data_IF_951914472144
#
_entry.id   IF_951914472144
#
_cell.length_a   1.000
_cell.length_b   1.000
_cell.length_c   1.000
_cell.angle_alpha   90.00
_cell.angle_beta   90.00
_cell.angle_gamma   90.00
#
_symmetry.space_group_name_H-M   'P 1'
#
loop_
_entity.id
_entity.type
_entity.pdbx_description
1 polymer ?
#
# COMPACT_ATOMS: atom_id res chain seq x y z
N UNK A 1 -27.12 11.27 -27.25
CA UNK A 1 -26.54 12.43 -28.28
C UNK A 1 -27.21 12.35 -29.64
N UNK A 2 -27.51 11.40 -30.11
CA UNK A 2 -28.14 11.05 -31.62
C UNK A 2 -29.46 11.77 -31.24
N UNK A 3 -30.15 11.75 -30.16
CA UNK A 3 -31.88 11.87 -30.25
C UNK A 3 -31.64 13.39 -30.28
N UNK A 4 -31.04 14.33 -30.66
CA UNK A 4 -30.73 15.68 -29.61
C UNK A 4 -30.00 16.75 -30.85
N UNK A 5 -28.91 16.33 -31.53
CA UNK A 5 -28.08 16.56 -32.75
C UNK A 5 -27.82 16.05 -33.91
N UNK A 6 -28.09 14.60 -34.17
CA UNK A 6 -27.55 13.93 -35.73
C UNK A 6 -26.44 13.32 -36.03
N UNK A 7 -25.70 12.49 -36.62
CA UNK A 7 -24.95 11.87 -37.75
C UNK A 7 -24.47 13.55 -38.27
N UNK A 8 -23.25 14.36 -37.45
CA UNK A 8 -22.41 15.19 -37.88
C UNK A 8 -22.34 16.46 -36.89
N UNK A 9 -21.57 16.26 -36.03
CA UNK A 9 -21.35 17.53 -34.90
C UNK A 9 -21.07 18.84 -35.51
N UNK A 10 -22.34 19.41 -36.14
CA UNK A 10 -22.08 20.71 -35.87
C UNK A 10 -23.14 21.35 -35.51
N UNK A 11 -22.33 22.43 -34.04
CA UNK A 11 -23.07 23.49 -33.28
C UNK A 11 -23.36 24.90 -33.77
N UNK A 12 -24.53 24.91 -34.58
CA UNK A 12 -24.47 26.46 -34.66
C UNK A 12 -24.62 27.31 -33.74
N UNK A 13 -23.87 28.57 -33.79
CA UNK A 13 -23.58 29.68 -33.43
C UNK A 13 -24.62 30.71 -33.81
N UNK A 14 -25.81 30.84 -33.43
CA UNK A 14 -26.64 32.35 -33.63
C UNK A 14 -26.01 33.48 -33.58
N UNK A 15 -25.78 34.19 -34.50
CA UNK A 15 -25.22 35.85 -34.38
C UNK A 15 -27.04 36.50 -35.18
N UNK A 16 -26.84 37.49 -34.18
CA UNK A 16 -27.61 39.00 -34.60
C UNK A 16 -27.17 40.21 -34.26
N UNK A 17 -27.33 40.90 -34.78
CA UNK A 17 -26.76 42.57 -34.30
C UNK A 17 -27.23 43.08 -32.86
N UNK A 18 -26.32 43.66 -32.67
CA UNK A 18 -26.36 43.87 -31.02
C UNK A 18 -27.59 44.68 -30.87
N UNK A 19 -28.41 44.67 -29.45
CA UNK A 19 -29.68 45.26 -29.37
C UNK A 19 -30.01 46.34 -29.60
N UNK A 20 -28.45 46.85 -29.15
CA UNK A 20 -28.53 48.55 -29.24
C UNK A 20 -28.77 49.53 -31.04
N UNK A 21 -28.74 48.60 -31.92
CA UNK A 21 -29.15 48.70 -33.02
C UNK A 21 -30.52 48.64 -33.70
N UNK A 22 -31.23 47.88 -32.99
CA UNK A 22 -32.64 47.41 -32.81
C UNK A 22 -33.32 48.85 -32.87
N UNK A 23 -32.89 49.15 -30.94
CA UNK A 23 -33.35 50.31 -29.96
C UNK A 23 -33.02 51.46 -31.41
N UNK A 24 -32.34 51.73 -31.90
CA UNK A 24 -31.98 52.87 -32.83
C UNK A 24 -33.32 52.84 -33.53
N UNK A 25 -33.47 51.49 -34.44
CA UNK A 25 -34.66 51.95 -35.20
C UNK A 25 -35.56 51.73 -34.81
N UNK A 26 -35.67 51.35 -33.79
CA UNK A 26 -37.22 51.72 -32.78
C UNK A 26 -37.59 52.77 -32.27
N UNK A 27 -36.75 53.83 -32.66
CA UNK A 27 -37.00 55.48 -32.70
C UNK A 27 -37.59 56.34 -33.56
N UNK A 28 -37.43 55.02 -34.73
CA UNK A 28 -38.26 55.86 -36.38
C UNK A 28 -39.63 56.04 -36.01
N UNK A 29 -39.69 57.11 -36.20
CA UNK A 29 -41.68 57.52 -36.41
C UNK A 29 -42.49 56.37 -36.95
N UNK A 30 -43.44 56.23 -36.83
CA UNK A 30 -43.78 55.39 -37.28
C UNK A 30 -44.72 55.59 -38.67
N UNK A 31 -44.67 55.17 -39.56
CA UNK A 31 -45.17 54.95 -41.40
C UNK A 31 -43.67 55.30 -42.21
N UNK A 32 -42.99 56.01 -41.20
CA UNK A 32 -41.85 56.15 -42.62
C UNK A 32 -40.79 54.98 -42.69
N UNK A 33 -40.25 55.47 -44.69
CA UNK A 33 -39.84 54.31 -44.67
C UNK A 33 -38.38 54.31 -44.24
N UNK A 34 -37.43 53.38 -44.24
CA UNK A 34 -36.46 52.72 -43.80
C UNK A 34 -35.52 52.33 -45.04
N UNK A 35 -34.53 52.64 -46.14
CA UNK A 35 -34.35 51.68 -46.75
C UNK A 35 -32.49 51.05 -46.37
N UNK A 36 -33.18 49.57 -46.78
CA UNK A 36 -32.24 48.58 -46.35
C UNK A 36 -30.85 48.68 -47.68
N UNK A 37 -30.18 49.10 -46.96
CA UNK A 37 -28.74 49.29 -48.05
C UNK A 37 -27.66 47.77 -47.92
N UNK A 38 -27.55 47.63 -48.66
CA UNK A 38 -26.51 46.12 -48.39
C UNK A 38 -26.02 45.60 -50.02
N UNK A 39 -24.82 44.99 -50.61
CA UNK A 39 -24.57 44.49 -51.58
C UNK A 39 -25.17 43.61 -52.64
N UNK A 40 -26.41 43.06 -51.45
CA UNK A 40 -26.94 42.01 -52.22
C UNK A 40 -28.55 41.68 -51.99
N UNK A 41 -29.20 41.38 -52.42
CA UNK A 41 -30.89 41.15 -52.40
C UNK A 41 -31.01 40.18 -50.99
N UNK A 42 -30.17 38.96 -51.20
CA UNK A 42 -30.06 37.70 -49.76
C UNK A 42 -29.43 38.52 -48.48
N UNK A 43 -28.61 39.89 -48.67
CA UNK A 43 -27.83 40.43 -47.45
C UNK A 43 -29.62 41.57 -47.37
N UNK A 44 -29.40 42.33 -47.44
CA UNK A 44 -30.98 43.18 -47.75
C UNK A 44 -31.72 42.01 -46.71
N UNK A 45 -32.35 40.73 -47.08
CA UNK A 45 -33.28 40.00 -46.40
C UNK A 45 -32.92 39.45 -45.19
N UNK A 46 -31.93 39.19 -44.81
CA UNK A 46 -31.13 39.00 -44.01
C UNK A 46 -31.18 39.95 -42.99
N UNK A 47 -31.15 41.07 -42.95
CA UNK A 47 -31.34 42.37 -42.09
C UNK A 47 -32.68 42.58 -42.00
N UNK A 48 -33.35 42.55 -42.74
CA UNK A 48 -35.04 42.43 -42.81
C UNK A 48 -35.32 41.39 -42.19
N UNK A 49 -35.04 40.49 -41.97
CA UNK A 49 -35.54 39.13 -41.02
C UNK A 49 -35.54 39.13 -39.67
N UNK A 50 -33.75 40.18 -39.21
CA UNK A 50 -33.96 40.61 -37.51
C UNK A 50 -34.61 41.73 -38.08
N UNK A 51 -35.04 42.53 -37.95
CA UNK A 51 -35.92 43.45 -38.16
C UNK A 51 -36.99 43.17 -38.16
N UNK A 52 -37.43 42.13 -38.61
CA UNK A 52 -38.86 41.52 -38.39
C UNK A 52 -38.88 40.74 -37.03
N UNK A 53 -38.24 40.08 -36.89
CA UNK A 53 -37.79 39.48 -35.80
C UNK A 53 -38.17 39.76 -33.99
N UNK A 54 -37.85 40.97 -34.22
CA UNK A 54 -37.50 41.90 -33.58
C UNK A 54 -38.74 42.86 -33.10
N UNK A 55 -39.52 43.10 -34.11
CA UNK A 55 -41.07 43.79 -34.27
C UNK A 55 -41.25 44.68 -34.37
N UNK A 56 -39.75 45.32 -35.34
CA UNK A 56 -40.10 46.13 -35.80
C UNK A 56 -40.70 46.77 -37.25
N UNK A 57 -41.91 46.46 -37.08
CA UNK A 57 -43.26 46.49 -37.93
C UNK A 57 -43.83 47.79 -38.33
N UNK A 58 -43.27 48.98 -36.94
CA UNK A 58 -43.83 50.54 -37.23
C UNK A 58 -43.55 51.07 -38.87
N UNK A 59 -42.71 51.11 -39.49
CA UNK A 59 -42.07 51.44 -40.51
C UNK A 59 -41.63 50.27 -41.44
N UNK A 60 -41.69 51.23 -42.69
CA UNK A 60 -41.61 50.13 -44.10
C UNK A 60 -40.60 50.26 -44.62
N UNK A 61 -40.11 49.05 -44.65
CA UNK A 61 -38.83 48.83 -45.24
C UNK A 61 -38.59 48.28 -47.06
N UNK A 62 -37.43 48.81 -47.69
CA UNK A 62 -37.52 49.25 -48.69
C UNK A 62 -35.89 48.39 -49.23
N UNK A 63 -35.52 47.55 -49.89
CA UNK A 63 -34.42 46.87 -50.06
C UNK A 63 -33.33 47.78 -51.10
N UNK A 64 -32.81 48.26 -51.02
CA UNK A 64 -31.34 48.56 -51.67
C UNK A 64 -29.88 47.36 -51.63
N UNK A 65 -30.46 46.46 -53.09
CA UNK A 65 -29.14 46.13 -53.16
C UNK A 65 -28.14 46.66 -54.19
N UNK A 66 -27.11 47.31 -53.66
CA UNK A 66 -26.32 48.58 -54.39
C UNK A 66 -25.41 47.68 -55.53
N UNK A 67 -24.94 46.02 -55.45
CA UNK A 67 -24.47 45.65 -56.13
C UNK A 67 -25.21 45.17 -57.23
N UNK A 68 -26.46 45.09 -56.91
CA UNK A 68 -27.18 44.71 -58.13
C UNK A 68 -27.92 45.58 -59.00
N UNK A 69 -28.24 46.41 -58.73
CA UNK A 69 -28.68 47.69 -59.40
C UNK A 69 -27.33 48.42 -60.12
N UNK A 70 -27.92 49.13 -61.09
CA UNK A 70 -27.34 50.01 -61.58
C UNK A 70 -26.76 51.32 -60.68
N UNK A 71 -25.46 52.17 -60.84
CA UNK A 71 -25.24 53.47 -60.12
C UNK A 71 -26.88 54.30 -60.13
N UNK A 72 -27.32 54.69 -61.09
CA UNK A 72 -28.32 55.89 -61.52
C UNK A 72 -29.50 55.14 -60.27
N UNK A 73 -30.06 54.34 -60.70
CA UNK A 73 -30.90 53.45 -59.69
C UNK A 73 -31.01 53.83 -58.41
N UNK A 74 -29.55 53.47 -57.77
CA UNK A 74 -29.41 53.04 -56.19
C UNK A 74 -29.46 55.22 -55.95
N UNK A 75 -28.71 55.60 -56.61
CA UNK A 75 -28.66 57.20 -56.13
C UNK A 75 -29.91 57.66 -56.21
N UNK A 76 -30.73 57.34 -57.25
CA UNK A 76 -32.04 58.23 -57.22
C UNK A 76 -33.25 57.38 -55.98
N UNK A 77 -32.74 55.95 -55.82
CA UNK A 77 -33.64 55.78 -54.95
C UNK A 77 -33.34 56.43 -53.80
N UNK A 78 -31.52 56.84 -53.36
CA UNK A 78 -31.61 56.83 -51.80
C UNK A 78 -31.53 58.77 -51.45
N UNK A 79 -31.99 59.05 -52.69
CA UNK A 79 -31.43 60.98 -52.40
C UNK A 79 -32.61 61.32 -52.24
N UNK A 80 -33.95 61.04 -51.77
CA UNK A 80 -35.21 61.42 -50.99
C UNK A 80 -34.92 60.51 -49.77
N UNK A 81 -34.04 59.83 -49.01
CA UNK A 81 -34.29 58.79 -47.98
C UNK A 81 -33.76 59.31 -46.73
N UNK A 82 -34.65 59.44 -45.46
CA UNK A 82 -34.85 60.29 -44.32
C UNK A 82 -33.92 58.76 -43.52
N UNK A 83 -34.07 58.14 -43.81
CA UNK A 83 -33.68 56.75 -43.02
C UNK A 83 -32.79 55.41 -43.58
N UNK A 84 -31.89 55.42 -43.52
CA UNK A 84 -30.94 54.43 -44.65
C UNK A 84 -30.19 53.72 -43.50
N UNK A 85 -30.25 52.49 -43.22
CA UNK A 85 -29.80 51.40 -42.48
C UNK A 85 -29.26 50.14 -43.09
N UNK A 86 -27.82 49.81 -43.17
CA UNK A 86 -27.44 48.49 -43.59
C UNK A 86 -26.02 48.01 -42.51
N UNK A 87 -25.55 47.10 -42.99
CA UNK A 87 -24.39 46.68 -42.33
C UNK A 87 -23.26 47.87 -42.30
N UNK A 88 -22.11 47.85 -41.17
CA UNK A 88 -21.75 49.24 -40.91
C UNK A 88 -20.28 48.81 -42.11
N UNK A 89 -20.33 47.91 -42.36
CA UNK A 89 -19.44 47.74 -43.28
C UNK A 89 -19.41 48.52 -45.28
N UNK A 90 -20.82 48.67 -45.39
CA UNK A 90 -21.40 49.22 -46.22
C UNK A 90 -22.18 50.54 -46.16
N UNK A 91 -22.65 51.03 -44.93
CA UNK A 91 -22.80 52.11 -44.59
C UNK A 91 -21.90 53.01 -43.40
N UNK A 92 -21.46 52.57 -42.98
CA UNK A 92 -20.38 52.78 -41.92
C UNK A 92 -19.51 54.19 -42.84
N UNK A 93 -19.26 54.88 -42.05
CA UNK A 93 -18.12 56.25 -42.39
C UNK A 93 -17.01 55.57 -43.55
N UNK A 94 -16.97 56.40 -44.39
CA UNK A 94 -15.84 55.94 -46.01
C UNK A 94 -16.37 54.08 -46.10
N UNK A 95 -17.60 54.26 -46.39
CA UNK A 95 -17.72 52.80 -46.98
C UNK A 95 -19.21 53.30 -47.94
N UNK A 96 -19.03 51.86 -48.81
CA UNK A 96 -19.74 52.04 -50.78
C UNK A 96 -20.63 52.91 -50.23
N UNK A 97 -21.65 53.20 -49.07
CA UNK A 97 -22.74 54.19 -49.25
C UNK A 97 -22.34 55.63 -49.39
N UNK A 98 -21.38 56.01 -48.73
CA UNK A 98 -20.46 57.33 -48.64
C UNK A 98 -19.46 57.44 -50.08
N UNK A 99 -19.00 56.39 -50.07
CA UNK A 99 -17.44 56.49 -51.00
C UNK A 99 -18.19 56.93 -52.32
N UNK A 100 -19.21 55.63 -52.92
CA UNK A 100 -20.04 55.57 -54.22
C UNK A 100 -20.91 56.66 -54.34
N UNK A 101 -21.72 56.92 -53.23
CA UNK A 101 -23.34 57.40 -53.49
C UNK A 101 -23.75 58.39 -52.76
N UNK A 102 -22.19 59.51 -52.20
CA UNK A 102 -22.63 60.52 -51.08
C UNK A 102 -22.96 61.75 -51.40
N UNK A 103 -22.70 61.88 -52.51
CA UNK A 103 -22.92 62.85 -53.62
C UNK A 103 -24.64 63.32 -53.49
N UNK A 104 -25.47 61.77 -53.83
CA UNK A 104 -26.68 61.66 -54.23
C UNK A 104 -27.63 61.48 -52.48
N UNK A 105 -26.93 61.68 -51.20
CA UNK A 105 -27.38 61.43 -49.95
C UNK A 105 -28.03 63.29 -49.52
N UNK A 106 -29.43 63.25 -48.75
CA UNK A 106 -29.64 64.11 -48.58
C UNK A 106 -29.05 64.66 -46.75
N UNK A 107 -28.77 66.38 -46.62
CA UNK A 107 -27.94 66.31 -45.54
C UNK A 107 -28.66 65.54 -44.43
N UNK A 108 -29.85 65.72 -44.45
CA UNK A 108 -31.16 65.44 -43.00
C UNK A 108 -31.03 63.97 -43.08
N UNK A 109 -30.56 63.12 -44.32
CA UNK A 109 -30.57 61.68 -43.91
C UNK A 109 -29.56 61.13 -42.63
N UNK A 110 -30.71 60.64 -41.82
CA UNK A 110 -30.10 59.51 -40.57
C UNK A 110 -29.72 58.27 -41.12
N UNK A 111 -28.44 57.82 -40.47
CA UNK A 111 -27.87 56.34 -41.17
C UNK A 111 -27.49 55.56 -39.44
N UNK A 112 -28.35 54.62 -39.88
CA UNK A 112 -28.19 53.72 -38.59
C UNK A 112 -27.21 52.69 -38.93
N UNK A 113 -25.93 52.33 -38.97
CA UNK A 113 -25.17 51.21 -39.29
C UNK A 113 -25.40 49.59 -38.34
N UNK A 114 -26.05 49.16 -38.69
CA UNK A 114 -25.61 47.60 -38.02
C UNK A 114 -24.18 47.02 -37.59
N UNK A 115 -24.03 47.18 -36.89
CA UNK A 115 -22.39 46.89 -36.18
C UNK A 115 -22.49 45.06 -36.86
N UNK A 116 -21.59 44.35 -36.26
CA UNK A 116 -20.88 43.31 -36.86
C UNK A 116 -21.93 42.12 -35.44
N UNK A 117 -22.58 41.40 -36.23
CA UNK A 117 -23.35 40.44 -35.45
C UNK A 117 -22.60 39.41 -34.15
N UNK A 118 -23.23 39.69 -32.75
CA UNK A 118 -22.99 38.86 -31.78
C UNK A 118 -23.86 37.71 -31.90
N UNK A 119 -23.10 36.98 -31.04
CA UNK A 119 -23.58 35.64 -30.26
C UNK A 119 -24.62 35.81 -29.39
N UNK A 120 -25.92 35.08 -29.55
CA UNK A 120 -27.26 35.47 -28.69
C UNK A 120 -26.61 34.28 -27.29
N UNK A 121 -26.94 34.93 -25.94
CA UNK A 121 -26.62 34.53 -24.70
C UNK A 121 -26.98 32.89 -24.51
N UNK A 122 -28.24 32.77 -25.57
CA UNK A 122 -28.59 31.51 -25.47
C UNK A 122 -27.93 30.94 -26.45
N UNK A 123 -27.17 30.91 -27.91
CA UNK A 123 -26.57 30.04 -28.25
C UNK A 123 -25.55 29.92 -27.58
N UNK A 124 -24.45 30.49 -26.98
CA UNK A 124 -23.32 30.70 -26.37
C UNK A 124 -23.65 29.61 -25.18
N UNK A 125 -24.68 29.57 -24.35
CA UNK A 125 -25.05 28.56 -23.44
C UNK A 125 -25.05 26.99 -23.61
N UNK A 126 -26.36 26.56 -25.01
CA UNK A 126 -26.27 25.91 -25.42
C UNK A 126 -24.82 24.96 -26.12
N UNK A 127 -23.76 25.89 -26.75
CA UNK A 127 -22.52 25.74 -27.18
C UNK A 127 -21.94 25.28 -25.72
N UNK A 128 -22.24 25.80 -24.50
CA UNK A 128 -21.50 25.54 -23.09
C UNK A 128 -22.12 24.52 -22.84
N UNK A 129 -23.04 24.04 -22.79
CA UNK A 129 -23.55 23.24 -22.20
C UNK A 129 -23.47 21.16 -22.73
N UNK A 130 -23.47 21.51 -24.19
CA UNK A 130 -22.95 20.76 -25.03
C UNK A 130 -21.13 20.24 -25.06
N UNK A 131 -20.13 21.69 -24.87
CA UNK A 131 -18.97 21.49 -24.49
C UNK A 131 -18.94 20.10 -22.95
N UNK A 132 -19.84 21.26 -22.05
CA UNK A 132 -19.79 20.34 -20.34
C UNK A 132 -20.26 19.04 -20.65
N UNK A 133 -20.99 18.49 -21.32
CA UNK A 133 -21.55 17.26 -21.35
C UNK A 133 -20.48 16.32 -22.62
N UNK A 134 -19.84 17.04 -23.23
CA UNK A 134 -18.43 16.03 -24.04
C UNK A 134 -17.84 15.77 -23.46
N UNK A 135 -17.62 16.98 -22.66
CA UNK A 135 -15.82 16.47 -21.84
C UNK A 135 -16.51 15.78 -20.54
N UNK A 136 -17.46 15.94 -19.81
CA UNK A 136 -18.04 15.24 -18.67
C UNK A 136 -18.24 13.70 -19.06
N UNK A 137 -19.00 12.99 -20.24
CA UNK A 137 -18.86 12.41 -20.78
C UNK A 137 -17.39 11.53 -21.12
N UNK A 138 -16.72 12.35 -21.97
CA UNK A 138 -15.11 11.84 -21.67
C UNK A 138 -14.14 11.22 -20.71
N UNK A 139 -14.55 12.31 -19.37
CA UNK A 139 -13.77 11.91 -18.41
C UNK A 139 -14.47 10.51 -17.45
N UNK A 140 -16.03 10.36 -17.75
CA UNK A 140 -16.60 9.17 -17.28
C UNK A 140 -16.36 7.97 -17.98
N UNK A 141 -15.50 7.91 -19.46
CA UNK A 141 -15.06 6.74 -20.48
C UNK A 141 -13.97 7.03 -19.66
N UNK A 142 -13.00 7.78 -19.56
CA UNK A 142 -11.50 7.32 -19.14
C UNK A 142 -11.84 7.00 -17.54
N UNK A 143 -12.58 7.61 -16.71
CA UNK A 143 -12.67 6.68 -15.35
C UNK A 143 -13.05 5.45 -15.20
N UNK A 144 -14.29 4.68 -16.36
CA UNK A 144 -14.59 3.61 -16.54
C UNK A 144 -13.34 3.26 -16.81
N UNK A 145 -12.64 2.79 -17.72
CA UNK A 145 -11.11 2.35 -18.36
C UNK A 145 -10.22 2.00 -16.72
N UNK A 146 -10.21 3.21 -16.29
CA UNK A 146 -9.31 3.25 -14.53
C UNK A 146 -9.63 2.37 -13.69
N UNK A 147 -11.18 2.33 -13.89
CA UNK A 147 -12.50 1.68 -12.69
C UNK A 147 -11.84 -0.11 -12.86
N UNK A 148 -12.28 -0.35 -14.59
CA UNK A 148 -11.53 -1.61 -14.86
C UNK A 148 -10.12 -2.04 -14.75
N UNK A 149 -9.69 -1.53 -15.35
CA UNK A 149 -7.88 -1.82 -14.74
C UNK A 149 -7.97 -2.05 -13.56
N UNK A 150 -8.46 -1.25 -13.01
CA UNK A 150 -7.87 -1.22 -11.20
C UNK A 150 -8.81 -2.50 -10.62
N UNK A 151 -9.89 -2.85 -10.73
CA UNK A 151 -10.95 -4.08 -10.46
C UNK A 151 -9.51 -5.48 -10.71
N UNK A 152 -9.63 -5.26 -12.25
CA UNK A 152 -8.25 -6.74 -12.31
C UNK A 152 -7.17 -6.34 -12.08
N UNK A 153 -6.67 -5.21 -11.47
CA UNK A 153 -5.52 -5.78 -10.62
C UNK A 153 -5.61 -5.80 -8.83
N UNK A 154 -6.85 -5.28 -8.46
CA UNK A 154 -7.55 -5.51 -7.66
C UNK A 154 -7.44 -7.15 -7.01
N UNK A 155 -7.87 -7.88 -8.24
CA UNK A 155 -8.30 -9.42 -8.30
C UNK A 155 -6.85 -10.14 -8.32
N UNK A 156 -6.15 -9.69 -8.93
CA UNK A 156 -4.84 -10.28 -8.84
C UNK A 156 -3.64 -10.28 -7.44
N UNK A 157 -4.13 -8.93 -7.23
CA UNK A 157 -3.56 -8.25 -5.53
C UNK A 157 -4.26 -9.54 -4.58
N UNK A 158 -5.63 -9.42 -4.55
CA UNK A 158 -6.54 -9.81 -3.31
C UNK A 158 -5.90 -12.01 -3.57
N UNK A 159 -5.85 -12.14 -5.04
CA UNK A 159 -4.91 -14.03 -5.07
C UNK A 159 -3.98 -13.95 -4.64
N UNK A 160 -2.79 -13.25 -4.68
CA UNK A 160 -1.59 -12.90 -4.27
C UNK A 160 -1.35 -13.03 -2.55
N UNK A 161 -2.01 -12.25 -1.90
CA UNK A 161 -2.31 -11.59 -0.98
C UNK A 161 -2.66 -13.14 -0.17
N UNK A 162 -4.24 -13.47 -0.45
CA UNK A 162 -4.73 -14.78 -0.08
C UNK A 162 -3.81 -16.12 -0.11
N UNK A 163 -2.65 -15.72 -1.10
CA UNK A 163 -1.77 -17.03 -1.15
C UNK A 163 -0.54 -16.88 -0.17
N UNK A 164 -0.49 -15.87 -0.26
CA UNK A 164 0.81 -15.10 1.14
C UNK A 164 0.12 -15.38 2.54
N UNK A 165 -1.01 -15.17 2.83
CA UNK A 165 -1.55 -14.62 3.88
C UNK A 165 -1.77 -16.64 4.13
N UNK A 166 -2.44 -17.50 3.30
CA UNK A 166 -2.39 -19.17 4.01
C UNK A 166 -0.97 -19.62 4.43
N UNK A 167 0.43 -19.02 3.32
CA UNK A 167 1.18 -19.63 3.22
C UNK A 167 2.16 -19.01 4.94
N UNK A 168 1.93 -17.64 5.27
CA UNK A 168 2.00 -17.24 6.69
C UNK A 168 1.41 -18.16 7.69
N UNK A 169 -0.18 -18.01 7.59
CA UNK A 169 -0.65 -19.06 8.59
C UNK A 169 -0.43 -20.25 8.38
N UNK A 170 -0.04 -20.94 7.59
CA UNK A 170 0.34 -22.54 7.63
C UNK A 170 2.25 -22.54 8.48
N UNK A 171 2.62 -21.31 8.23
CA UNK A 171 4.10 -21.06 8.76
C UNK A 171 4.21 -20.72 10.46
N UNK A 172 3.06 -19.98 10.91
CA UNK A 172 2.75 -19.92 11.63
C UNK A 172 2.40 -20.89 13.17
N UNK A 173 2.08 -21.96 12.55
CA UNK A 173 0.73 -22.91 12.81
C UNK A 173 2.13 -24.16 12.96
N UNK A 174 3.00 -24.32 11.88
CA UNK A 174 4.28 -24.92 12.06
C UNK A 174 5.04 -24.28 13.32
N UNK A 175 5.62 -23.22 13.48
CA UNK A 175 6.40 -22.81 14.30
C UNK A 175 5.85 -22.77 15.63
N UNK A 176 4.84 -22.61 15.88
CA UNK A 176 3.59 -22.70 17.46
C UNK A 176 3.89 -23.88 17.65
N UNK A 177 3.87 -25.13 16.60
CA UNK A 177 3.91 -26.85 17.11
C UNK A 177 5.58 -26.33 17.41
N UNK A 178 6.50 -26.25 16.57
CA UNK A 178 8.04 -26.72 16.99
C UNK A 178 8.18 -25.97 18.40
N UNK A 179 7.77 -24.91 18.62
CA UNK A 179 7.94 -24.12 19.90
C UNK A 179 7.40 -25.34 21.37
N UNK A 180 6.32 -25.77 21.42
CA UNK A 180 5.74 -26.36 21.89
C UNK A 180 6.79 -27.56 22.32
N UNK A 181 6.63 -28.55 20.92
CA UNK A 181 7.98 -29.81 20.83
C UNK A 181 9.05 -29.47 21.90
N UNK A 182 9.80 -28.29 21.46
CA UNK A 182 10.91 -27.64 21.79
C UNK A 182 10.93 -27.11 23.52
N UNK A 183 9.54 -26.78 24.05
CA UNK A 183 9.46 -27.14 25.67
C UNK A 183 9.43 -28.15 26.27
N UNK A 184 8.94 -29.01 25.84
CA UNK A 184 8.92 -30.55 25.92
C UNK A 184 10.00 -30.84 26.30
N UNK A 185 10.94 -31.18 25.30
CA UNK A 185 12.05 -31.49 24.75
C UNK A 185 13.41 -31.06 26.46
N UNK A 186 12.83 -29.76 26.43
CA UNK A 186 13.63 -28.72 27.35
C UNK A 186 13.65 -29.23 28.43
N UNK A 187 12.00 -29.53 28.92
CA UNK A 187 11.60 -30.25 30.45
C UNK A 187 11.70 -31.40 30.57
N UNK A 188 12.11 -32.47 29.74
CA UNK A 188 12.65 -33.99 29.68
C UNK A 188 14.44 -33.67 30.19
N UNK A 189 14.96 -32.71 29.22
CA UNK A 189 15.76 -32.54 29.60
C UNK A 189 16.97 -32.15 30.93
N UNK A 190 15.56 -31.01 31.23
CA UNK A 190 15.79 -30.54 33.23
C UNK A 190 15.94 -31.11 33.83
N UNK A 191 14.79 -32.41 33.47
CA UNK A 191 14.33 -33.97 34.58
C UNK A 191 15.90 -34.79 34.19
N UNK A 192 16.59 -34.98 33.04
CA UNK A 192 17.52 -35.92 32.90
C UNK A 192 19.02 -35.12 33.80
N UNK A 193 19.19 -34.08 33.43
CA UNK A 193 20.03 -32.91 34.57
C UNK A 193 19.93 -32.99 35.84
N UNK A 194 18.92 -33.38 36.18
CA UNK A 194 18.44 -33.19 37.70
C UNK A 194 18.61 -34.87 38.52
N UNK A 195 18.60 -35.66 37.14
CA UNK A 195 18.69 -37.67 37.67
C UNK A 195 20.13 -36.94 37.85
N UNK A 196 21.09 -36.97 36.62
CA UNK A 196 22.55 -37.29 36.54
C UNK A 196 23.16 -36.78 38.24
N UNK A 197 22.42 -35.46 38.10
CA UNK A 197 22.87 -34.65 39.97
C UNK A 197 22.92 -35.73 40.56
N UNK A 198 21.51 -36.18 40.89
CA UNK A 198 21.46 -37.31 42.29
C UNK A 198 22.08 -38.12 41.89
N UNK A 199 22.67 -39.07 40.95
CA UNK A 199 23.21 -40.07 40.67
C UNK A 199 24.62 -39.59 40.72
N UNK A 200 25.28 -38.31 40.45
CA UNK A 200 26.65 -37.79 40.58
C UNK A 200 26.98 -38.34 42.67
N UNK A 201 25.49 -37.88 42.89
CA UNK A 201 25.83 -37.31 44.79
C UNK A 201 25.90 -38.60 45.12
N UNK A 202 25.31 -39.97 44.65
CA UNK A 202 25.27 -41.33 45.82
C UNK A 202 26.21 -41.72 44.71
N UNK A 203 26.54 -41.18 43.65
CA UNK A 203 28.36 -41.61 43.38
C UNK A 203 29.53 -41.15 44.49
N UNK A 204 29.41 -40.17 45.06
CA UNK A 204 30.52 -39.07 46.29
C UNK A 204 30.02 -39.75 47.22
N UNK A 205 28.78 -40.34 47.80
CA UNK A 205 28.67 -40.85 49.08
C UNK A 205 29.23 -42.55 49.07
N UNK A 206 29.11 -43.17 47.94
CA UNK A 206 29.72 -44.46 47.78
C UNK A 206 31.42 -44.57 47.80
N UNK A 207 31.74 -43.47 46.90
CA UNK A 207 33.61 -42.86 46.56
C UNK A 207 33.80 -43.46 48.58
N UNK A 208 32.88 -42.29 49.17
CA UNK A 208 33.24 -42.06 50.44
C UNK A 208 33.10 -43.26 51.82
N UNK A 209 32.50 -44.19 51.68
CA UNK A 209 32.34 -45.46 51.98
C UNK A 209 33.22 -46.28 51.46
N UNK A 210 33.66 -46.30 50.61
CA UNK A 210 35.03 -47.10 50.31
C UNK A 210 36.26 -46.56 50.65
N UNK A 211 36.38 -45.35 50.47
CA UNK A 211 37.69 -44.32 51.50
C UNK A 211 37.74 -45.24 52.90
N UNK A 212 36.51 -44.43 53.69
CA UNK A 212 36.67 -45.50 55.24
C UNK A 212 36.88 -46.73 54.88
N UNK A 213 36.46 -47.79 54.29
CA UNK A 213 36.90 -48.91 54.25
C UNK A 213 38.19 -49.27 54.03
N UNK A 214 38.89 -48.59 53.39
CA UNK A 214 39.68 -48.32 52.87
C UNK A 214 41.08 -48.16 53.98
N UNK A 215 41.20 -46.95 54.74
CA UNK A 215 41.38 -47.10 55.95
C UNK A 215 41.69 -48.00 56.64
N UNK A 216 40.42 -48.74 56.98
CA UNK A 216 40.01 -49.16 57.89
C UNK A 216 41.18 -50.84 57.76
N UNK A 217 41.01 -50.94 56.44
CA UNK A 217 42.00 -52.26 56.06
C UNK A 217 43.51 -51.87 56.00
N UNK A 218 43.85 -50.78 56.02
CA UNK A 218 45.14 -50.27 56.26
C UNK A 218 45.94 -50.09 57.29
N UNK A 219 44.84 -49.68 58.26
CA UNK A 219 45.29 -49.85 59.53
C UNK A 219 45.49 -51.32 59.98
N UNK A 220 44.50 -52.23 59.48
CA UNK A 220 44.76 -53.92 59.73
C UNK A 220 46.11 -53.96 59.32
N UNK A 221 46.37 -53.91 58.25
CA UNK A 221 47.48 -54.56 57.32
C UNK A 221 48.81 -53.85 58.28
N UNK A 222 48.60 -52.03 58.82
CA UNK A 222 49.62 -52.36 59.57
C UNK A 222 49.94 -52.58 60.95
N UNK A 223 48.85 -52.62 61.60
CA UNK A 223 48.91 -53.78 62.84
C UNK A 223 49.29 -55.15 62.61
N UNK A 224 49.15 -55.79 61.33
CA UNK A 224 49.04 -57.54 61.16
C UNK A 224 50.62 -57.24 60.67
N UNK A 225 51.53 -56.38 59.87
CA UNK A 225 52.75 -55.81 59.69
C UNK A 225 53.51 -55.77 61.27
N UNK A 226 53.07 -55.35 61.88
CA UNK A 226 53.67 -54.99 63.24
C UNK A 226 53.54 -56.36 64.31
N UNK A 227 52.51 -57.03 64.01
CA UNK A 227 52.59 -57.75 64.73
C UNK A 227 53.13 -59.23 64.41
N UNK A 228 53.25 -58.70 62.49
CA UNK A 228 54.49 -60.15 61.97
C UNK A 228 55.97 -60.06 62.73
N UNK A 229 56.28 -58.64 62.29
CA UNK A 229 57.94 -58.13 62.65
C UNK A 229 57.71 -58.54 64.25
N UNK A 230 57.08 -58.66 65.34
CA UNK A 230 57.35 -58.90 66.46
C UNK A 230 57.32 -60.44 66.70
N UNK A 231 56.75 -61.45 65.75
CA UNK A 231 57.09 -62.74 65.57
C UNK A 231 57.89 -62.80 65.16
N UNK A 232 58.60 -62.43 64.16
CA UNK A 232 59.78 -62.57 63.44
C UNK A 232 61.17 -62.57 64.68
N UNK A 233 60.74 -61.29 65.51
CA UNK A 233 61.96 -61.49 66.06
C UNK A 233 62.09 -62.05 67.25
N UNK A 234 60.88 -62.75 67.37
CA UNK A 234 60.64 -63.62 68.95
C UNK A 234 61.22 -65.01 68.09
N UNK A 235 60.70 -65.16 67.28
CA UNK A 235 61.40 -66.47 66.26
C UNK A 235 62.73 -66.86 65.92
N UNK A 236 63.48 -65.62 65.96
CA UNK A 236 64.74 -65.24 66.18
C UNK A 236 65.18 -65.55 67.32
N UNK A 237 64.81 -65.10 68.26
CA UNK A 237 64.97 -65.24 69.69
C UNK A 237 65.28 -66.74 69.91
N UNK A 238 64.29 -67.53 69.75
CA UNK A 238 64.05 -69.13 70.01
C UNK A 238 65.07 -69.75 69.35
N UNK A 239 66.11 -69.55 68.32
CA UNK A 239 66.86 -70.35 67.61
C UNK A 239 66.71 -70.96 66.76
N UNK A 240 67.04 -71.87 66.44
CA UNK A 240 66.52 -73.29 65.69
C UNK A 240 64.93 -74.02 65.82
N UNK A 241 64.78 -74.01 67.42
CA UNK A 241 63.36 -74.28 67.15
C UNK A 241 62.18 -73.13 66.84
N UNK A 242 62.83 -72.02 66.05
CA UNK A 242 61.74 -70.89 66.17
C UNK A 242 61.44 -70.96 64.36
N UNK A 243 62.42 -71.72 64.02
CA UNK A 243 63.04 -71.20 62.47
C UNK A 243 61.74 -71.56 61.12
N UNK A 244 61.14 -72.29 61.55
CA UNK A 244 59.45 -72.44 60.70
C UNK A 244 58.61 -71.42 61.10
N UNK A 245 58.69 -70.73 62.20
CA UNK A 245 58.17 -69.43 62.36
C UNK A 245 58.55 -68.38 61.99
N UNK A 246 59.92 -68.09 62.08
CA UNK A 246 60.59 -67.45 61.15
C UNK A 246 59.98 -67.43 59.84
N UNK A 247 59.75 -68.35 58.79
CA UNK A 247 59.55 -67.85 57.91
C UNK A 247 58.14 -67.62 57.83
N UNK A 248 57.44 -68.06 58.43
CA UNK A 248 55.86 -68.01 58.62
C UNK A 248 55.41 -66.15 58.56
N UNK A 249 56.30 -65.67 59.73
CA UNK A 249 56.30 -64.19 59.89
C UNK A 249 56.61 -63.57 59.08
N UNK A 250 57.85 -63.96 58.45
CA UNK A 250 58.08 -63.06 57.04
C UNK A 250 57.19 -62.98 56.23
N UNK A 251 56.87 -63.98 55.80
CA UNK A 251 55.37 -63.87 54.56
C UNK A 251 54.36 -63.14 55.14
N UNK A 252 53.77 -63.20 56.19
CA UNK A 252 53.19 -62.42 57.07
C UNK A 252 53.10 -61.04 56.94
N UNK A 253 54.28 -60.77 57.05
CA UNK A 253 54.78 -59.47 57.00
C UNK A 253 55.04 -58.40 55.51
N UNK A 254 55.24 -59.71 54.67
CA UNK A 254 55.01 -59.51 53.21
C UNK A 254 53.62 -59.09 52.80
N UNK A 255 52.75 -60.00 53.27
CA UNK A 255 51.74 -59.66 52.57
C UNK A 255 50.81 -58.17 53.44
N UNK A 256 51.33 -58.28 54.52
CA UNK A 256 50.63 -57.10 54.82
C UNK A 256 51.20 -55.98 54.22
N UNK A 257 52.69 -55.83 53.63
CA UNK A 257 53.12 -54.64 53.05
C UNK A 257 52.54 -54.46 51.72
N UNK A 258 52.51 -55.96 51.67
CA UNK A 258 51.37 -56.09 49.71
C UNK A 258 50.42 -55.42 49.84
N UNK A 259 49.00 -55.89 50.75
CA UNK A 259 47.99 -55.31 50.90
C UNK A 259 48.11 -53.76 51.04
N UNK A 260 49.01 -53.11 52.18
CA UNK A 260 49.44 -51.76 52.28
C UNK A 260 49.33 -51.26 51.06
N UNK A 261 50.36 -52.02 50.11
CA UNK A 261 50.91 -51.08 48.62
C UNK A 261 49.18 -51.15 47.56
N UNK A 262 48.72 -52.03 48.08
CA UNK A 262 46.95 -51.99 46.97
C UNK A 262 46.35 -51.11 47.26
N UNK A 263 46.62 -50.92 49.08
CA UNK A 263 45.23 -49.81 49.50
C UNK A 263 45.62 -48.23 48.73
N UNK A 264 47.08 -48.12 48.47
CA UNK A 264 47.37 -46.85 48.29
C UNK A 264 46.88 -47.00 47.02
N UNK A 265 46.64 -47.65 45.72
CA UNK A 265 46.82 -47.38 44.83
C UNK A 265 45.10 -47.35 44.69
N UNK A 266 44.29 -48.01 45.48
CA UNK A 266 42.72 -48.09 45.82
C UNK A 266 42.42 -46.53 46.26
N UNK A 267 43.25 -46.28 47.01
CA UNK A 267 42.91 -44.51 47.54
C UNK A 267 42.92 -43.82 46.48
N UNK A 268 44.43 -43.85 45.29
CA UNK A 268 44.52 -42.84 44.46
C UNK A 268 43.36 -43.11 43.24
N UNK A 269 42.69 -43.89 42.75
CA UNK A 269 41.42 -44.42 42.13
C UNK A 269 40.33 -43.92 42.85
N UNK A 270 40.09 -43.89 43.87
CA UNK A 270 39.45 -43.25 44.67
C UNK A 270 39.17 -41.57 44.05
N UNK A 271 39.95 -41.13 44.55
CA UNK A 271 40.48 -39.89 44.32
C UNK A 271 40.34 -39.24 42.68
N UNK A 272 40.57 -40.16 41.91
CA UNK A 272 40.19 -39.92 40.36
C UNK A 272 39.03 -40.35 40.32
N UNK A 273 38.29 -41.01 40.76
CA UNK A 273 36.44 -40.76 40.58
C UNK A 273 35.54 -39.40 41.18
N UNK A 274 36.44 -39.44 42.61
CA UNK A 274 35.52 -38.17 43.18
C UNK A 274 35.77 -36.71 42.38
N UNK A 275 37.05 -36.52 41.47
CA UNK A 275 37.52 -35.35 40.86
C UNK A 275 36.65 -35.22 39.51
N UNK A 276 36.55 -36.96 38.71
CA UNK A 276 35.21 -36.88 38.15
C UNK A 276 34.25 -36.18 38.48
N UNK A 277 33.48 -36.93 39.50
CA UNK A 277 32.31 -36.60 39.99
C UNK A 277 31.84 -35.16 40.01
N UNK A 278 33.39 -34.71 41.09
CA UNK A 278 33.62 -33.32 41.67
C UNK A 278 33.08 -32.13 40.30
N UNK A 279 33.09 -32.27 39.12
CA UNK A 279 33.11 -31.76 37.95
C UNK A 279 31.21 -31.94 37.16
N UNK A 280 30.97 -32.82 37.39
CA UNK A 280 29.74 -33.07 36.73
C UNK A 280 28.35 -32.13 37.29
N UNK A 281 28.30 -31.93 38.33
CA UNK A 281 27.24 -30.78 39.48
C UNK A 281 27.82 -29.39 38.75
N UNK A 282 28.60 -28.56 38.70
CA UNK A 282 29.09 -27.67 37.79
C UNK A 282 28.91 -27.78 35.93
N UNK A 283 28.62 -28.58 35.80
CA UNK A 283 28.46 -28.73 34.14
C UNK A 283 27.06 -29.32 34.02
N UNK A 284 26.26 -29.69 35.13
CA UNK A 284 24.85 -29.46 35.02
C UNK A 284 24.23 -28.12 35.16
N UNK A 285 24.70 -27.51 36.31
CA UNK A 285 24.12 -25.99 36.42
C UNK A 285 24.77 -25.08 35.07
N UNK A 286 25.54 -25.73 34.96
CA UNK A 286 25.71 -24.87 33.03
C UNK A 286 24.74 -25.06 31.99
N UNK A 287 24.47 -26.75 32.33
CA UNK A 287 23.51 -26.64 30.89
C UNK A 287 22.33 -26.60 31.50
N UNK A 288 21.64 -26.57 32.56
CA UNK A 288 20.32 -25.56 33.37
C UNK A 288 20.30 -24.19 33.08
N UNK A 289 21.35 -23.20 32.73
CA UNK A 289 21.68 -22.03 32.42
C UNK A 289 21.12 -21.63 31.18
N UNK A 290 21.92 -22.67 30.39
CA UNK A 290 21.66 -22.66 28.80
C UNK A 290 20.03 -23.37 28.38
N UNK A 291 19.18 -24.24 29.58
CA UNK A 291 18.33 -24.52 28.99
C UNK A 291 16.96 -23.41 29.46
N UNK A 292 17.59 -22.43 30.27
CA UNK A 292 16.54 -21.34 31.00
C UNK A 292 16.96 -20.35 29.74
N UNK A 293 18.34 -19.97 28.80
CA UNK A 293 17.96 -19.05 28.00
C UNK A 293 17.56 -19.37 26.97
N UNK A 294 17.56 -20.68 26.62
CA UNK A 294 16.36 -20.87 25.27
C UNK A 294 15.15 -21.16 25.81
N UNK A 295 14.54 -21.54 26.79
CA UNK A 295 13.02 -21.31 27.08
C UNK A 295 12.56 -19.96 27.05
N UNK A 296 13.65 -18.62 27.41
CA UNK A 296 13.72 -17.29 27.45
C UNK A 296 13.30 -16.75 25.61
N UNK A 297 13.77 -17.35 24.74
CA UNK A 297 13.98 -17.44 23.15
C UNK A 297 12.82 -17.99 22.75
N UNK A 298 12.69 -18.78 23.14
CA UNK A 298 11.31 -19.53 22.98
C UNK A 298 10.01 -18.83 22.84
N UNK A 299 10.02 -18.07 24.18
CA UNK A 299 8.84 -16.77 24.68
C UNK A 299 8.62 -16.03 23.95
N UNK A 300 10.23 -15.17 23.17
CA UNK A 300 10.00 -14.60 22.52
C UNK A 300 9.38 -14.49 20.85
N UNK A 301 10.21 -16.10 20.26
CA UNK A 301 9.15 -16.77 19.41
C UNK A 301 7.95 -16.79 19.12
N UNK A 302 7.11 -17.23 20.46
CA UNK A 302 5.90 -17.31 20.55
C UNK A 302 5.10 -15.71 20.50
N UNK A 303 5.86 -14.55 21.23
CA UNK A 303 5.02 -13.46 20.97
C UNK A 303 5.03 -12.70 19.74
N UNK A 304 6.58 -12.86 18.87
CA UNK A 304 6.20 -12.76 17.56
C UNK A 304 5.77 -13.65 16.48
N UNK A 305 5.37 -15.04 16.71
CA UNK A 305 4.64 -15.52 16.31
C UNK A 305 2.73 -15.33 16.15
N UNK A 306 2.61 -14.44 17.78
CA UNK A 306 0.95 -13.89 17.97
C UNK A 306 1.16 -12.80 17.08
N UNK A 307 1.98 -11.75 17.41
CA UNK A 307 1.91 -10.46 16.23
C UNK A 307 1.71 -10.80 14.82
N UNK A 308 2.23 -12.04 14.23
CA UNK A 308 2.73 -12.25 12.31
C UNK A 308 0.96 -12.64 12.58
N UNK A 309 0.10 -13.61 13.70
CA UNK A 309 -1.04 -14.14 12.93
C UNK A 309 -1.81 -12.88 13.15
N UNK A 310 -1.49 -11.43 13.84
CA UNK A 310 -2.67 -10.72 13.80
C UNK A 310 -2.62 -9.66 12.87
N UNK A 311 -1.27 -9.71 12.39
CA UNK A 311 -0.88 -9.07 10.76
C UNK A 311 -1.45 -9.77 9.71
N UNK A 312 -1.67 -11.25 9.81
CA UNK A 312 -2.33 -11.72 8.84
C UNK A 312 -3.57 -11.50 8.89
N UNK A 313 -4.57 -11.87 10.15
CA UNK A 313 -5.90 -11.56 10.01
C UNK A 313 -5.86 -10.49 9.79
N UNK A 314 -5.05 -9.19 9.98
CA UNK A 314 -5.29 -7.46 9.52
C UNK A 314 -5.56 -7.35 7.74
N UNK A 315 -4.84 -8.29 7.02
CA UNK A 315 -4.22 -8.09 5.47
C UNK A 315 -5.22 -9.00 4.93
N UNK A 316 -6.19 -9.70 5.46
CA UNK A 316 -7.12 -10.60 4.83
C UNK A 316 -8.68 -9.31 5.57
N UNK A 317 -9.08 -8.86 6.05
CA UNK A 317 -9.80 -7.26 6.45
C UNK A 317 -9.37 -6.66 5.41
N UNK A 318 -8.64 -5.50 5.21
CA UNK A 318 -8.30 -4.95 4.09
C UNK A 318 -7.79 -5.15 3.00
N UNK A 319 -7.72 -6.25 2.08
CA UNK A 319 -8.23 -7.27 1.13
C UNK A 319 -9.81 -6.89 0.68
N UNK A 320 -10.73 -7.36 2.03
CA UNK A 320 -11.86 -7.61 2.11
C UNK A 320 -12.75 -5.89 1.86
N UNK A 321 -12.24 -5.10 2.86
CA UNK A 321 -12.65 -3.63 2.13
C UNK A 321 -11.95 -2.74 0.49
N UNK A 322 -10.85 -3.71 -0.02
CA UNK A 322 -10.23 -2.84 -0.90
C UNK A 322 -11.58 -3.15 -2.04
N UNK A 323 -11.74 -4.59 -1.93
CA UNK A 323 -12.63 -5.10 -2.92
C UNK A 323 -14.31 -4.03 -2.64
N UNK A 324 -14.26 -4.07 -1.70
CA UNK A 324 -16.35 -3.27 -1.94
C UNK A 324 -15.61 -1.98 -2.12
N UNK A 325 -14.76 -1.57 -2.10
CA UNK A 325 -14.65 0.16 -2.39
C UNK A 325 -14.42 0.15 -4.19
N UNK A 326 -13.99 -1.36 -4.63
CA UNK A 326 -13.80 -0.95 -5.78
C UNK A 326 -15.25 -1.48 -6.44
N UNK A 327 -15.91 -1.42 -5.87
CA UNK A 327 -17.37 -2.43 -6.55
C UNK A 327 -17.81 -1.26 -6.54
N UNK A 328 -17.72 0.08 -5.47
CA UNK A 328 -18.77 0.86 -4.92
C UNK A 328 -18.17 1.93 -6.19
N UNK A 329 -17.42 1.64 -6.65
CA UNK A 329 -16.14 2.72 -7.33
C UNK A 329 -17.39 2.26 -8.86
N UNK A 330 -16.97 1.62 -9.76
CA UNK A 330 -17.42 0.66 -10.34
C UNK A 330 -18.97 1.63 -10.57
N UNK A 331 -19.63 1.08 -9.76
CA UNK A 331 -21.54 1.54 -9.42
C UNK A 331 -21.63 3.03 -9.62
N UNK A 332 -20.70 4.06 -8.85
CA UNK A 332 -20.83 5.33 -9.20
C UNK A 332 -20.86 5.41 -10.51
N UNK A 333 -19.60 5.05 -11.18
CA UNK A 333 -19.19 5.33 -12.38
C UNK A 333 -20.37 5.01 -13.55
N UNK A 334 -21.08 3.58 -13.19
CA UNK A 334 -22.02 3.24 -13.90
C UNK A 334 -23.72 4.22 -13.54
N UNK A 335 -23.79 4.70 -12.46
CA UNK A 335 -24.78 5.67 -11.90
C UNK A 335 -24.54 6.97 -12.93
N UNK A 336 -23.51 7.66 -12.95
CA UNK A 336 -23.37 9.08 -13.48
C UNK A 336 -23.12 8.97 -15.33
N UNK A 337 -22.76 7.90 -15.70
CA UNK A 337 -22.98 7.36 -16.96
C UNK A 337 -24.30 7.65 -17.72
N UNK A 338 -25.22 7.17 -17.02
CA UNK A 338 -26.82 7.05 -17.36
C UNK A 338 -27.48 8.17 -17.18
N UNK A 339 -27.29 9.29 -16.71
CA UNK A 339 -27.50 11.05 -16.78
C UNK A 339 -26.83 11.98 -17.92
#
# INVERSE_FOLDING_TARGET
MENVFGPGKVVGIELVPPTDYFIKISQIPAGETVLLFNNSTAGTKVLLGYLQRYGLMHVQYDIVPYDEWSPQQVAAKIAGARYITGGVAYVGPGRPLQEKFGAALSPETTIIASPPRIATSTSISQLAHVFSTLYHKKSLDELAKVSDFLKAKLTELSALSMKVANSASQCIGKTRNLVVTIQGELQDQSRRMQETTGDSRTLVGAVRNIDVVSDTIKNIASQTNLLALNAAIEAARAGEAGRGFAVVAQEVRKLAEQSNSSIETIRKSIGDVQAIADRIAPAMEGNVRVSDGIQKKMNEIMASVEEESTAVDTLAKELQQLSGISDQLSMVIMTQGKV
#
